data_IF_153521885518
#
_entry.id   IF_153521885518
#
_cell.length_a   1.000
_cell.length_b   1.000
_cell.length_c   1.000
_cell.angle_alpha   90.00
_cell.angle_beta   90.00
_cell.angle_gamma   90.00
#
_symmetry.space_group_name_H-M   'P 1'
#
loop_
_entity.id
_entity.type
_entity.pdbx_description
1 polymer ?
#
# COMPACT_ATOMS: atom_id res chain seq x y z
N UNK A 1 -13.94 -46.01 -9.27
CA UNK A 1 -14.09 -44.64 -9.48
C UNK A 1 -13.83 -43.64 -8.28
N UNK A 2 -12.19 -43.98 -7.89
CA UNK A 2 -11.99 -43.40 -6.64
C UNK A 2 -10.84 -42.53 -6.99
N UNK A 3 -10.15 -42.77 -7.95
CA UNK A 3 -9.01 -41.11 -8.74
C UNK A 3 -10.26 -40.40 -8.96
N UNK A 4 -10.60 -40.54 -9.79
CA UNK A 4 -11.83 -39.09 -9.78
C UNK A 4 -12.40 -38.08 -9.13
N UNK A 5 -12.93 -38.61 -7.60
CA UNK A 5 -12.98 -37.86 -6.27
C UNK A 5 -11.52 -37.27 -6.12
N UNK A 6 -10.73 -37.97 -5.57
CA UNK A 6 -9.10 -37.34 -5.24
C UNK A 6 -9.20 -36.45 -5.91
N UNK A 7 -8.95 -36.85 -7.66
CA UNK A 7 -8.73 -35.39 -8.29
C UNK A 7 -9.51 -33.92 -8.56
N UNK A 8 -10.83 -34.56 -7.97
CA UNK A 8 -11.67 -32.98 -7.96
C UNK A 8 -11.42 -32.32 -6.79
N UNK A 9 -10.97 -33.20 -5.27
CA UNK A 9 -10.62 -32.38 -4.60
C UNK A 9 -9.38 -31.79 -4.16
N UNK A 10 -8.68 -32.34 -4.87
CA UNK A 10 -7.08 -31.67 -5.29
C UNK A 10 -7.08 -30.32 -6.00
N UNK A 11 -8.04 -30.47 -6.57
CA UNK A 11 -8.30 -29.16 -7.90
C UNK A 11 -9.31 -28.54 -7.08
N UNK A 12 -9.88 -28.28 -6.17
CA UNK A 12 -10.79 -27.88 -5.61
C UNK A 12 -9.78 -26.88 -4.97
N UNK A 13 -9.31 -27.41 -4.05
CA UNK A 13 -8.22 -27.38 -2.61
C UNK A 13 -7.10 -26.24 -3.78
N UNK A 14 -6.63 -26.53 -4.17
CA UNK A 14 -5.78 -25.85 -5.40
C UNK A 14 -6.43 -24.39 -5.73
N UNK A 15 -7.43 -24.51 -6.85
CA UNK A 15 -8.22 -23.80 -6.74
C UNK A 15 -8.60 -22.16 -5.37
N UNK A 16 -8.97 -23.22 -4.86
CA UNK A 16 -9.35 -21.95 -3.22
C UNK A 16 -8.18 -21.30 -2.80
N UNK A 17 -7.03 -22.16 -2.59
CA UNK A 17 -5.61 -21.85 -1.93
C UNK A 17 -5.22 -21.01 -3.20
N UNK A 18 -5.61 -20.65 -4.38
CA UNK A 18 -5.10 -19.83 -5.16
C UNK A 18 -5.78 -18.39 -5.26
N UNK A 19 -7.23 -18.33 -4.76
CA UNK A 19 -8.30 -16.99 -4.70
C UNK A 19 -8.31 -16.91 -3.34
N UNK A 20 -7.41 -17.32 -2.47
CA UNK A 20 -7.83 -16.68 -1.21
C UNK A 20 -6.41 -16.07 -1.16
N UNK A 21 -5.68 -15.82 -1.81
CA UNK A 21 -4.37 -15.10 -2.01
C UNK A 21 -3.17 -15.47 -1.03
N UNK A 22 -2.94 -16.84 -0.57
CA UNK A 22 -2.64 -17.12 0.84
C UNK A 22 -0.90 -17.56 0.56
N UNK A 23 -0.95 -17.66 -1.09
CA UNK A 23 0.61 -17.51 -1.42
C UNK A 23 1.69 -16.38 -1.23
N UNK A 24 2.26 -15.79 -0.67
CA UNK A 24 2.72 -14.88 -0.67
C UNK A 24 3.55 -14.73 -1.99
N UNK A 25 3.28 -13.99 -3.00
CA UNK A 25 4.58 -14.11 -4.20
C UNK A 25 6.05 -13.23 -3.25
N UNK A 26 6.66 -14.15 -3.36
CA UNK A 26 8.14 -13.49 -2.69
C UNK A 26 8.42 -12.58 -4.15
N UNK A 27 8.45 -11.57 -3.74
CA UNK A 27 9.08 -10.46 -5.20
C UNK A 27 10.54 -11.01 -4.91
N UNK A 28 10.91 -11.71 -5.78
CA UNK A 28 12.72 -11.15 -5.94
C UNK A 28 12.98 -10.00 -6.26
N UNK A 29 13.39 -9.28 -5.34
CA UNK A 29 13.59 -7.94 -5.24
C UNK A 29 15.21 -7.95 -6.36
N UNK A 30 15.14 -8.74 -7.19
CA UNK A 30 15.90 -8.34 -8.68
C UNK A 30 16.21 -6.91 -8.73
N UNK A 31 17.02 -6.31 -7.83
CA UNK A 31 17.60 -5.00 -8.66
C UNK A 31 16.86 -3.66 -8.56
N UNK A 32 17.28 -3.03 -7.56
CA UNK A 32 18.08 -1.54 -7.82
C UNK A 32 17.08 -0.77 -8.06
N UNK A 33 16.20 -0.15 -7.62
CA UNK A 33 15.77 1.27 -7.04
C UNK A 33 15.19 1.61 -5.62
N UNK A 34 16.30 2.01 -5.53
CA UNK A 34 16.43 2.46 -3.68
C UNK A 34 15.12 3.18 -3.24
N UNK A 35 14.45 2.32 -2.16
CA UNK A 35 13.79 2.91 -1.47
C UNK A 35 14.93 3.93 -0.65
N UNK A 36 15.39 5.22 -0.40
CA UNK A 36 16.07 5.86 0.01
C UNK A 36 14.79 5.81 1.21
N UNK A 37 14.56 5.87 2.23
CA UNK A 37 13.90 5.99 3.69
C UNK A 37 14.39 7.24 3.98
N UNK A 38 13.85 8.53 4.01
CA UNK A 38 13.90 9.17 4.13
C UNK A 38 14.27 9.63 5.75
N UNK A 39 14.58 9.14 6.06
CA UNK A 39 14.72 9.26 7.54
C UNK A 39 15.00 10.92 7.64
N UNK A 40 14.39 11.40 7.85
CA UNK A 40 14.81 13.34 8.62
C UNK A 40 15.21 12.87 9.47
N UNK A 41 16.34 13.38 9.94
CA UNK A 41 16.89 13.68 11.33
C UNK A 41 16.02 14.31 12.08
N UNK A 42 14.74 13.95 12.63
CA UNK A 42 14.33 13.75 13.51
C UNK A 42 14.93 12.44 14.60
N UNK A 43 16.16 12.86 15.49
CA UNK A 43 16.45 11.97 16.30
C UNK A 43 15.18 11.44 17.15
N UNK A 44 15.01 10.28 16.86
CA UNK A 44 14.53 9.22 17.32
C UNK A 44 14.42 9.00 18.88
N UNK A 45 14.39 9.46 19.99
CA UNK A 45 14.10 9.43 20.99
C UNK A 45 13.72 8.23 21.42
N UNK A 46 14.49 7.66 22.41
CA UNK A 46 13.53 6.11 23.25
C UNK A 46 11.90 6.22 23.84
N UNK A 47 11.49 7.20 23.01
CA UNK A 47 10.30 7.47 23.64
C UNK A 47 9.20 6.44 23.24
N UNK A 48 9.98 6.80 21.45
CA UNK A 48 8.73 5.98 20.45
C UNK A 48 8.32 4.24 20.52
N UNK A 49 9.53 3.54 21.59
CA UNK A 49 9.02 2.02 22.26
C UNK A 49 7.67 2.10 23.56
N UNK A 50 8.29 3.27 24.15
CA UNK A 50 7.08 3.23 25.26
C UNK A 50 5.42 3.91 24.46
N UNK A 51 5.84 4.46 23.13
CA UNK A 51 4.53 5.16 22.21
C UNK A 51 3.80 3.90 22.05
N UNK A 52 4.71 3.14 20.77
CA UNK A 52 4.32 1.87 20.21
C UNK A 52 3.36 0.82 21.26
N UNK A 53 3.60 0.57 22.81
CA UNK A 53 3.01 0.07 23.90
C UNK A 53 1.89 0.53 23.83
N UNK A 54 1.78 1.74 23.27
CA UNK A 54 0.25 2.75 24.57
C UNK A 54 -0.99 2.61 22.92
N UNK A 55 -0.19 2.45 21.47
CA UNK A 55 -0.89 2.12 20.58
C UNK A 55 -1.87 0.88 20.67
N UNK A 56 -1.53 0.16 21.29
CA UNK A 56 -1.96 -0.99 21.92
C UNK A 56 -3.60 -0.74 21.92
N UNK A 57 -3.46 0.02 23.34
CA UNK A 57 -4.63 0.49 24.28
C UNK A 57 -5.67 0.74 23.69
N UNK A 58 -5.21 1.67 22.80
CA UNK A 58 -6.46 2.71 21.77
C UNK A 58 -7.20 1.22 21.38
N UNK A 59 -8.35 1.06 22.05
CA UNK A 59 -9.35 0.23 21.11
C UNK A 59 -9.88 1.23 20.35
N UNK A 60 -9.82 0.40 18.93
CA UNK A 60 -11.39 1.39 18.24
C UNK A 60 -10.91 2.91 18.01
N UNK A 61 -10.31 3.76 18.27
CA UNK A 61 -10.31 5.19 17.91
C UNK A 61 -9.62 4.54 16.23
N UNK A 62 -10.32 5.60 15.24
CA UNK A 62 -10.16 5.30 13.76
C UNK A 62 -9.10 5.99 13.45
N UNK A 63 -7.99 5.24 13.49
CA UNK A 63 -6.84 6.03 12.84
C UNK A 63 -6.71 6.30 10.90
N UNK A 64 -5.97 7.78 11.46
CA UNK A 64 -6.17 8.26 9.66
C UNK A 64 -5.30 7.38 8.95
N UNK A 65 -5.58 7.37 7.81
CA UNK A 65 -4.94 6.29 7.15
C UNK A 65 -5.75 6.82 5.55
N UNK A 66 -5.11 7.04 4.53
CA UNK A 66 -5.25 7.10 3.16
C UNK A 66 -4.35 6.21 2.32
N UNK A 67 -5.42 5.65 1.02
CA UNK A 67 -4.31 5.47 -0.06
C UNK A 67 -4.50 6.44 -1.38
N UNK A 68 -4.07 6.52 -1.79
CA UNK A 68 -4.21 7.31 -3.05
C UNK A 68 -3.56 6.81 -4.58
N UNK A 69 -4.30 6.91 -5.30
CA UNK A 69 -4.27 6.58 -6.59
C UNK A 69 -3.75 7.87 -8.00
N UNK A 70 -2.93 7.46 -9.00
CA UNK A 70 -2.79 8.38 -10.00
C UNK A 70 -4.42 8.55 -11.07
N UNK A 71 -5.15 9.72 -11.01
CA UNK A 71 -5.99 9.69 -12.22
C UNK A 71 -5.36 9.14 -13.93
N UNK A 72 -6.54 8.14 -14.20
CA UNK A 72 -6.19 7.79 -15.48
C UNK A 72 -6.16 8.79 -16.22
N UNK A 73 -6.61 9.78 -16.62
CA UNK A 73 -7.09 10.81 -17.87
C UNK A 73 -6.06 12.06 -17.72
N UNK A 74 -5.24 12.51 -16.87
CA UNK A 74 -4.06 13.71 -16.87
C UNK A 74 -3.28 13.06 -17.91
N UNK A 75 -3.03 14.25 -19.24
CA UNK A 75 -2.12 14.21 -19.86
C UNK A 75 -0.86 14.37 -19.56
N UNK A 76 -0.25 13.82 -19.07
CA UNK A 76 1.36 13.61 -18.49
C UNK A 76 1.40 14.47 -17.12
N UNK A 77 0.61 14.72 -16.44
CA UNK A 77 0.87 15.31 -15.33
C UNK A 77 0.03 14.60 -13.89
N UNK A 78 0.73 14.19 -13.08
CA UNK A 78 0.45 13.08 -12.36
C UNK A 78 -0.68 13.82 -11.21
N UNK A 79 -1.56 13.50 -11.15
CA UNK A 79 -2.84 14.36 -10.00
C UNK A 79 -3.29 13.15 -9.05
N UNK A 80 -3.24 12.85 -7.69
CA UNK A 80 -3.63 11.97 -7.20
C UNK A 80 -5.38 12.03 -6.88
N UNK A 81 -5.59 11.10 -6.56
CA UNK A 81 -7.19 10.82 -6.76
C UNK A 81 -7.64 9.81 -5.45
N UNK A 82 -8.42 9.94 -4.80
CA UNK A 82 -9.44 8.83 -3.93
C UNK A 82 -10.47 8.25 -4.30
N UNK A 83 -11.11 8.46 -5.87
CA UNK A 83 -12.59 8.26 -5.81
C UNK A 83 -12.57 6.81 -7.51
N UNK A 84 -11.37 6.39 -7.32
CA UNK A 84 -11.42 5.42 -8.29
C UNK A 84 -10.65 4.48 -7.82
N UNK A 85 -11.00 3.03 -7.87
CA UNK A 85 -9.93 1.66 -7.84
C UNK A 85 -10.11 1.61 -6.69
N UNK A 86 -8.91 1.23 -5.62
CA UNK A 86 -8.77 0.85 -4.11
C UNK A 86 -8.47 2.26 -3.81
N UNK A 87 -8.72 3.07 -3.76
CA UNK A 87 -8.04 4.67 -3.43
C UNK A 87 -9.09 4.48 -2.13
N UNK A 88 -8.85 5.47 -0.88
CA UNK A 88 -9.39 5.57 0.17
C UNK A 88 -9.00 6.87 1.03
N UNK A 89 -9.52 8.06 1.55
CA UNK A 89 -9.31 8.43 2.57
C UNK A 89 -9.75 7.75 3.92
N UNK A 90 -9.39 7.95 5.17
CA UNK A 90 -10.45 7.50 6.11
C UNK A 90 -9.70 8.64 7.57
N UNK A 91 -10.78 8.72 8.06
CA UNK A 91 -10.74 9.35 9.44
C UNK A 91 -9.97 10.70 9.86
N UNK A 92 -10.36 11.78 8.71
CA UNK A 92 -10.09 12.60 8.98
C UNK A 92 -9.12 13.56 7.62
N UNK A 93 -8.54 12.26 6.96
CA UNK A 93 -7.32 12.60 5.91
C UNK A 93 -8.03 13.30 4.85
N UNK A 94 -7.72 14.59 4.03
CA UNK A 94 -7.96 15.29 3.67
C UNK A 94 -6.97 15.21 1.78
N UNK A 95 -7.26 15.20 0.74
CA UNK A 95 -6.53 15.19 -0.48
C UNK A 95 -6.69 16.65 -0.83
N UNK A 96 -6.12 18.12 -0.50
CA UNK A 96 -6.39 19.24 -1.24
C UNK A 96 -5.16 19.76 -2.11
N UNK A 97 -5.50 19.92 -3.38
CA UNK A 97 -4.51 20.58 -4.13
C UNK A 97 -3.69 19.69 -4.64
N UNK A 98 -4.03 18.45 -4.76
CA UNK A 98 -3.07 17.43 -4.83
C UNK A 98 -2.04 16.52 -4.07
N UNK A 99 -2.68 17.15 -2.59
CA UNK A 99 -1.48 17.33 -0.89
C UNK A 99 -2.29 16.21 -0.31
N UNK A 100 -1.53 15.90 0.20
CA UNK A 100 -2.66 14.69 1.49
C UNK A 100 -2.32 15.65 2.39
N UNK A 101 -3.47 15.57 3.06
CA UNK A 101 -3.07 16.73 4.62
C UNK A 101 -4.01 15.74 5.97
N UNK A 102 -2.53 16.01 6.48
CA UNK A 102 -3.12 15.22 8.00
C UNK A 102 -3.90 15.10 9.32
N UNK A 103 -5.03 15.09 9.54
CA UNK A 103 -5.87 15.45 10.51
C UNK A 103 -5.11 16.25 12.08
N UNK A 104 -3.43 15.23 12.61
CA UNK A 104 -3.42 15.35 13.52
C UNK A 104 -2.09 15.43 14.10
N UNK A 105 -1.19 15.82 14.71
CA UNK A 105 0.24 15.34 14.85
C UNK A 105 0.42 14.08 15.40
N UNK A 106 1.33 13.20 14.88
CA UNK A 106 1.65 11.60 15.17
C UNK A 106 2.69 11.35 14.37
N UNK A 107 2.64 9.73 14.44
CA UNK A 107 4.06 9.03 13.78
C UNK A 107 2.91 8.49 12.82
N UNK A 108 3.67 8.83 11.27
CA UNK A 108 2.93 8.49 10.36
C UNK A 108 3.95 7.22 9.54
N UNK A 109 3.13 6.33 8.85
CA UNK A 109 4.07 5.46 7.86
C UNK A 109 3.42 6.11 6.74
N UNK A 110 4.59 6.63 5.48
CA UNK A 110 4.44 7.30 4.19
C UNK A 110 5.14 6.36 3.53
N UNK A 111 4.46 6.45 2.23
CA UNK A 111 4.99 5.56 0.84
C UNK A 111 4.36 5.83 -0.19
N UNK A 112 5.03 6.11 -1.55
CA UNK A 112 4.66 6.06 -2.69
C UNK A 112 5.20 5.17 -3.79
N UNK A 113 4.79 4.95 -4.61
CA UNK A 113 5.04 4.07 -6.21
C UNK A 113 4.68 5.34 -6.96
N UNK A 114 5.91 4.92 -8.11
CA UNK A 114 5.55 5.64 -9.79
C UNK A 114 5.85 4.67 -10.65
N UNK A 115 5.68 4.57 -11.83
CA UNK A 115 6.11 3.70 -12.98
C UNK A 115 6.12 4.72 -14.54
N UNK A 116 6.87 4.49 -14.91
CA UNK A 116 7.65 5.31 -15.81
C UNK A 116 7.37 4.56 -17.31
N UNK A 117 6.76 4.86 -18.43
CA UNK A 117 7.27 4.51 -20.01
C UNK A 117 7.45 5.66 -20.98
N UNK A 118 8.50 5.19 -21.48
CA UNK A 118 8.76 6.27 -22.53
C UNK A 118 8.70 5.08 -23.67
N UNK A 119 8.37 6.08 -25.00
CA UNK A 119 8.45 5.29 -26.09
C UNK A 119 9.49 5.54 -26.87
N UNK A 120 10.73 4.25 -27.39
CA UNK A 120 11.92 4.55 -28.05
C UNK A 120 11.66 4.61 -29.36
N UNK A 121 11.69 5.86 -29.70
CA UNK A 121 12.03 6.18 -31.39
C UNK A 121 12.70 5.85 -32.17
N UNK A 122 13.31 4.82 -32.77
CA UNK A 122 14.26 4.82 -33.56
C UNK A 122 14.66 5.64 -34.27
N UNK A 123 15.74 6.75 -34.75
CA UNK A 123 16.21 7.50 -35.70
C UNK A 123 16.94 6.80 -36.73
#
# INVERSE_FOLDING_TARGET
SICAVILLGIATTILTLLHFEIIPQRITLSQAGQLKMFQSSYAVRPKAEALLKHSQIVNSASKPAAHLVVATKDNGNLHWTNGTDHAFLKNGMKLENNKLVVPSSGLYFIYTQVVFREKCNKH
#
